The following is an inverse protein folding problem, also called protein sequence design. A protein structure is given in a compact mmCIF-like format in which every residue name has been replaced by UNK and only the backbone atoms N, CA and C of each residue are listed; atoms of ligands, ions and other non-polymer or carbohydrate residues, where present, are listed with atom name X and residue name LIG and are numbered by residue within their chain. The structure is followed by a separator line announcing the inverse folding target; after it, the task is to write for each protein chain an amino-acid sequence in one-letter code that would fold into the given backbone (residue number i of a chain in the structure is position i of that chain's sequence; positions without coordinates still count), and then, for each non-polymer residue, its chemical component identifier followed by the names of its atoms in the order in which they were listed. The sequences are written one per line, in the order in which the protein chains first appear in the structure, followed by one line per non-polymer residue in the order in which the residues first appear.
data_IF_877190240165
#
_entry.id   IF_877190240165
#
_cell.length_a   1.000
_cell.length_b   1.000
_cell.length_c   1.000
_cell.angle_alpha   90.00
_cell.angle_beta   90.00
_cell.angle_gamma   90.00
#
_symmetry.space_group_name_H-M   'P 1'
#
loop_
_entity.id
_entity.type
_entity.pdbx_description
1 polymer ?
#
# COMPACT_ATOMS: atom_id res chain seq x y z
N UNK A 1 -46.74 -43.10 -25.32
CA UNK A 1 -46.36 -42.54 -26.89
C UNK A 1 -45.14 -41.95 -26.54
N UNK A 2 -43.78 -42.32 -26.85
CA UNK A 2 -43.30 -43.04 -27.76
C UNK A 2 -42.65 -43.86 -27.44
N UNK A 3 -41.65 -45.21 -27.91
CA UNK A 3 -40.80 -45.42 -27.73
C UNK A 3 -39.34 -44.99 -28.58
N UNK A 4 -38.09 -45.02 -28.56
CA UNK A 4 -37.39 -45.30 -29.62
C UNK A 4 -35.59 -46.31 -28.62
N UNK A 5 -34.87 -47.01 -29.45
CA UNK A 5 -34.82 -47.75 -29.99
C UNK A 5 -33.78 -48.84 -29.75
N UNK A 6 -33.61 -50.19 -29.78
CA UNK A 6 -32.37 -50.14 -29.66
C UNK A 6 -31.73 -50.77 -31.39
N UNK A 7 -30.37 -50.90 -30.97
CA UNK A 7 -29.77 -52.21 -31.75
C UNK A 7 -28.31 -52.04 -31.57
N UNK A 8 -27.34 -52.79 -31.26
CA UNK A 8 -26.58 -53.51 -31.71
C UNK A 8 -25.14 -53.26 -32.46
N UNK A 9 -23.89 -53.78 -31.84
CA UNK A 9 -23.45 -55.18 -32.19
C UNK A 9 -22.14 -55.44 -31.34
N UNK A 10 -22.06 -56.94 -31.33
CA UNK A 10 -20.35 -57.84 -31.00
C UNK A 10 -19.78 -57.25 -31.88
N UNK A 11 -18.13 -57.17 -31.52
CA UNK A 11 -17.31 -57.82 -32.07
C UNK A 11 -16.06 -58.00 -31.16
N UNK A 12 -14.96 -59.13 -30.89
CA UNK A 12 -14.11 -59.31 -30.19
C UNK A 12 -13.29 -59.24 -31.39
N UNK A 13 -11.25 -58.43 -31.00
CA UNK A 13 -9.97 -59.11 -31.42
C UNK A 13 -9.12 -58.33 -30.62
N UNK A 14 -8.58 -58.29 -29.53
CA UNK A 14 -7.03 -59.15 -29.70
C UNK A 14 -5.74 -58.31 -29.37
N UNK A 15 -5.36 -57.64 -28.88
CA UNK A 15 -3.84 -57.56 -29.22
C UNK A 15 -3.07 -57.01 -27.80
N UNK A 16 -2.36 -57.48 -26.56
CA UNK A 16 -1.13 -57.19 -26.27
C UNK A 16 0.07 -57.35 -26.99
N UNK A 17 1.05 -57.05 -27.30
CA UNK A 17 1.76 -56.37 -25.89
C UNK A 17 2.89 -55.17 -26.17
N UNK A 18 3.66 -55.03 -25.27
CA UNK A 18 4.61 -54.44 -25.02
C UNK A 18 6.08 -53.10 -25.63
N UNK A 19 6.62 -52.90 -24.26
CA UNK A 19 7.30 -51.52 -24.28
C UNK A 19 6.67 -50.20 -24.15
N UNK A 20 7.02 -49.26 -22.92
CA UNK A 20 8.44 -49.08 -22.25
C UNK A 20 8.21 -48.05 -20.99
N UNK A 21 8.36 -48.69 -19.93
CA UNK A 21 8.30 -47.81 -18.29
C UNK A 21 9.63 -47.31 -18.06
N UNK A 22 10.90 -46.67 -18.33
CA UNK A 22 12.08 -46.68 -18.03
C UNK A 22 12.25 -44.84 -17.59
N UNK A 23 12.70 -44.86 -16.23
CA UNK A 23 13.22 -43.51 -16.20
C UNK A 23 12.33 -42.85 -15.02
N UNK A 24 11.85 -43.48 -13.74
CA UNK A 24 12.27 -41.89 -12.54
C UNK A 24 13.24 -43.31 -11.35
N UNK A 25 14.23 -43.51 -11.29
CA UNK A 25 14.81 -43.78 -9.86
C UNK A 25 14.92 -43.43 -9.00
N UNK A 26 14.75 -43.91 -7.88
CA UNK A 26 15.00 -43.50 -6.41
C UNK A 26 15.09 -42.66 -5.57
N UNK A 27 13.59 -42.71 -4.72
CA UNK A 27 14.46 -42.58 -3.17
C UNK A 27 13.17 -43.48 -2.34
N UNK A 28 14.41 -44.62 -1.66
CA UNK A 28 14.07 -45.59 -1.02
C UNK A 28 14.33 -45.22 0.50
N UNK A 29 13.76 -45.02 1.27
CA UNK A 29 14.14 -45.99 2.84
C UNK A 29 14.72 -45.23 3.45
N UNK A 30 15.13 -44.85 4.75
CA UNK A 30 16.26 -45.11 6.03
C UNK A 30 15.06 -45.22 6.94
N UNK A 31 14.53 -46.24 7.52
CA UNK A 31 14.00 -46.23 8.99
C UNK A 31 15.31 -46.09 9.96
N UNK A 32 14.58 -46.08 11.65
CA UNK A 32 16.12 -45.76 12.36
C UNK A 32 16.46 -46.88 13.06
N UNK A 33 17.51 -47.25 13.23
CA UNK A 33 17.67 -48.61 13.85
C UNK A 33 19.50 -48.24 14.58
N UNK A 34 19.38 -48.37 16.29
CA UNK A 34 20.34 -48.27 16.86
C UNK A 34 21.63 -49.19 16.55
N UNK A 35 22.51 -48.69 16.24
CA UNK A 35 24.11 -49.07 16.39
C UNK A 35 24.89 -49.17 15.58
N UNK A 36 25.81 -48.56 15.73
CA UNK A 36 27.14 -48.51 14.81
C UNK A 36 27.97 -47.13 15.36
N UNK A 37 29.58 -47.56 16.01
CA UNK A 37 30.65 -46.50 16.36
C UNK A 37 31.13 -46.02 15.25
N UNK A 38 30.99 -44.67 15.49
CA UNK A 38 31.46 -43.36 14.57
C UNK A 38 32.89 -43.68 14.60
N UNK A 39 33.44 -43.17 12.45
CA UNK A 39 35.08 -43.42 12.53
C UNK A 39 35.61 -42.28 13.41
N UNK A 40 36.37 -42.58 14.24
CA UNK A 40 37.38 -41.66 15.46
C UNK A 40 38.46 -40.93 14.51
N UNK A 41 38.73 -41.05 13.04
CA UNK A 41 39.50 -40.71 12.11
C UNK A 41 39.49 -39.52 11.75
N UNK A 42 37.86 -38.62 11.93
CA UNK A 42 38.10 -37.03 11.29
C UNK A 42 38.14 -35.97 12.75
N UNK A 43 38.03 -36.31 13.69
CA UNK A 43 38.66 -34.92 14.71
C UNK A 43 40.18 -34.91 14.89
N UNK A 44 41.03 -35.51 14.40
CA UNK A 44 42.45 -35.70 14.78
C UNK A 44 43.08 -34.38 13.76
N UNK A 45 42.51 -34.42 12.92
CA UNK A 45 42.84 -33.32 11.55
C UNK A 45 42.05 -32.14 11.72
N UNK A 46 41.27 -31.43 12.34
CA UNK A 46 41.10 -30.42 12.59
C UNK A 46 41.27 -29.77 14.09
N UNK A 47 42.03 -30.64 14.96
CA UNK A 47 42.76 -30.15 16.34
C UNK A 47 44.07 -28.85 15.61
N UNK A 48 44.57 -29.91 14.67
CA UNK A 48 45.87 -29.45 14.19
C UNK A 48 45.79 -28.18 13.64
N UNK A 49 44.85 -28.36 12.70
CA UNK A 49 44.63 -27.38 11.59
C UNK A 49 43.63 -25.77 12.22
N UNK A 50 43.19 -26.11 13.02
CA UNK A 50 42.63 -24.63 14.67
C UNK A 50 43.82 -24.15 15.01
N UNK A 51 44.86 -25.55 15.35
CA UNK A 51 46.07 -24.72 16.23
C UNK A 51 46.92 -24.13 15.08
N UNK A 52 47.03 -24.13 14.32
CA UNK A 52 47.83 -24.06 13.01
C UNK A 52 46.59 -22.63 12.68
N UNK A 53 45.80 -22.45 12.42
CA UNK A 53 44.93 -21.04 12.28
C UNK A 53 45.40 -20.29 13.25
N UNK A 54 46.06 -20.64 14.45
CA UNK A 54 45.66 -19.54 15.88
C UNK A 54 47.50 -18.99 15.52
N UNK A 55 48.79 -20.63 15.07
CA UNK A 55 49.35 -19.76 14.52
C UNK A 55 50.15 -18.75 13.46
N UNK A 56 48.80 -18.46 12.56
CA UNK A 56 48.86 -17.99 11.49
C UNK A 56 48.33 -16.51 11.56
N UNK A 57 47.51 -16.18 12.79
CA UNK A 57 47.08 -15.07 13.23
C UNK A 57 48.44 -14.00 12.96
N UNK A 58 48.10 -12.79 12.65
CA UNK A 58 49.44 -12.27 12.74
C UNK A 58 49.13 -11.76 14.79
N UNK A 59 49.95 -11.73 15.08
CA UNK A 59 50.69 -11.36 16.34
C UNK A 59 50.02 -9.70 16.49
N UNK A 60 48.86 -9.48 17.01
CA UNK A 60 48.59 -7.98 17.18
C UNK A 60 50.02 -7.34 18.36
N UNK A 61 51.04 -7.53 17.78
CA UNK A 61 51.43 -6.26 18.52
C UNK A 61 51.00 -5.10 19.05
N UNK A 62 51.20 -5.67 20.40
CA UNK A 62 50.69 -4.17 20.99
C UNK A 62 52.10 -3.57 21.06
N UNK A 63 51.56 -2.50 20.57
CA UNK A 63 52.53 -0.86 20.24
C UNK A 63 52.57 -0.55 21.74
N UNK A 64 53.71 -0.08 22.14
CA UNK A 64 53.82 0.33 23.09
C UNK A 64 53.75 1.63 23.45
N UNK A 65 52.61 2.10 23.30
CA UNK A 65 52.13 3.37 23.82
C UNK A 65 51.46 3.64 25.00
N UNK A 66 52.28 3.57 26.09
CA UNK A 66 52.36 3.61 27.72
C UNK A 66 51.77 4.66 27.79
N UNK A 67 50.35 4.89 27.78
CA UNK A 67 49.81 5.78 28.55
C UNK A 67 49.92 5.04 30.24
N UNK A 68 49.99 6.45 30.89
CA UNK A 68 50.45 6.10 32.79
C UNK A 68 49.47 5.02 32.73
N UNK A 69 49.66 3.55 33.54
CA UNK A 69 48.82 3.17 34.89
C UNK A 69 47.92 3.67 35.44
N UNK A 70 46.66 3.61 35.76
CA UNK A 70 45.88 4.63 36.63
C UNK A 70 46.53 4.37 38.07
N UNK A 71 47.27 5.54 38.82
CA UNK A 71 47.77 5.64 39.62
C UNK A 71 46.64 4.99 40.94
N UNK A 72 47.36 4.51 42.09
CA UNK A 72 46.90 3.83 42.57
C UNK A 72 46.61 4.75 43.99
N UNK A 73 45.67 5.42 44.13
CA UNK A 73 45.00 5.61 45.18
C UNK A 73 43.69 6.56 45.05
N UNK A 74 43.00 7.07 45.61
CA UNK A 74 41.53 7.23 45.84
C UNK A 74 40.95 8.70 45.41
N UNK A 75 41.13 9.12 44.42
CA UNK A 75 40.20 10.32 43.78
C UNK A 75 40.79 9.82 42.29
N UNK A 76 39.96 9.52 41.62
CA UNK A 76 40.05 10.22 40.21
C UNK A 76 39.81 11.78 40.30
N UNK A 77 40.89 12.53 39.43
CA UNK A 77 41.05 13.99 39.38
C UNK A 77 39.74 14.18 38.65
N UNK A 78 38.74 14.76 39.24
CA UNK A 78 37.87 15.55 38.46
C UNK A 78 38.21 16.55 37.43
N UNK A 79 38.53 16.11 36.42
CA UNK A 79 39.04 16.00 34.98
C UNK A 79 40.46 16.41 34.85
N UNK A 80 40.55 16.79 33.35
CA UNK A 80 41.90 17.21 31.98
C UNK A 80 42.38 15.36 32.16
N UNK A 81 41.67 14.55 31.71
CA UNK A 81 42.37 13.16 31.05
C UNK A 81 43.30 14.18 29.85
N UNK A 82 43.80 12.51 29.32
CA UNK A 82 44.25 12.78 28.15
C UNK A 82 43.53 12.75 26.94
N UNK A 83 44.58 13.31 25.97
CA UNK A 83 43.17 13.09 24.49
C UNK A 83 42.19 13.78 24.58
N UNK A 84 41.85 15.08 25.18
CA UNK A 84 40.37 15.68 25.16
C UNK A 84 39.35 14.71 25.65
N UNK A 85 39.55 13.44 26.78
CA UNK A 85 38.49 12.89 27.27
C UNK A 85 37.99 13.83 28.55
N UNK A 86 36.84 12.97 28.86
CA UNK A 86 36.31 12.83 29.94
C UNK A 86 35.37 12.11 30.58
N UNK A 87 36.06 11.30 31.84
CA UNK A 87 35.57 10.11 32.35
C UNK A 87 34.77 10.37 33.57
N UNK A 88 33.67 10.51 33.47
CA UNK A 88 32.95 10.57 35.38
C UNK A 88 32.25 9.40 35.67
N UNK A 89 31.83 8.58 36.84
CA UNK A 89 31.40 7.41 37.10
C UNK A 89 31.85 6.09 36.85
N UNK A 90 31.32 5.25 37.66
CA UNK A 90 32.02 3.90 37.85
C UNK A 90 32.13 3.18 36.61
N UNK A 91 33.09 2.61 36.51
CA UNK A 91 33.83 1.94 35.25
C UNK A 91 33.77 2.67 33.60
N UNK A 92 33.26 3.89 33.82
CA UNK A 92 33.46 5.28 32.54
C UNK A 92 34.60 4.79 31.82
N UNK A 93 34.78 4.76 30.55
CA UNK A 93 36.18 4.47 29.55
C UNK A 93 36.64 3.88 30.21
N UNK A 94 36.44 2.70 30.72
CA UNK A 94 37.59 1.73 31.66
C UNK A 94 39.25 1.11 30.09
N UNK A 95 38.40 0.75 29.07
CA UNK A 95 38.87 0.13 28.37
C UNK A 95 39.97 1.25 27.00
N UNK A 96 39.58 2.22 27.11
CA UNK A 96 40.10 3.42 26.43
C UNK A 96 41.77 2.94 26.10
N UNK A 97 42.33 2.98 25.49
CA UNK A 97 44.03 2.32 24.61
C UNK A 97 44.17 3.58 23.87
N UNK A 98 43.34 4.06 22.63
CA UNK A 98 43.93 5.08 21.63
C UNK A 98 42.90 6.43 21.01
N UNK A 99 41.88 5.79 21.64
CA UNK A 99 40.79 7.25 21.43
C UNK A 99 40.76 8.21 22.11
N UNK A 100 40.22 9.26 21.52
CA UNK A 100 40.35 10.74 21.52
C UNK A 100 39.36 11.67 21.50
N UNK A 101 38.94 12.25 22.29
CA UNK A 101 38.25 13.93 22.56
C UNK A 101 36.62 13.13 22.97
N UNK A 102 36.62 11.80 23.82
CA UNK A 102 35.03 10.99 24.59
C UNK A 102 35.18 11.65 25.39
N UNK A 103 33.66 11.72 25.97
CA UNK A 103 32.75 12.24 27.24
C UNK A 103 31.95 10.70 27.76
N UNK A 104 32.59 10.27 28.71
CA UNK A 104 31.65 9.35 29.97
C UNK A 104 31.36 9.77 30.70
N UNK A 105 29.88 9.72 31.18
CA UNK A 105 29.61 10.12 32.30
C UNK A 105 27.85 9.55 32.88
N UNK A 106 28.56 8.21 33.64
CA UNK A 106 27.53 7.16 34.46
C UNK A 106 28.41 6.29 34.54
N UNK A 107 27.58 5.42 35.02
CA UNK A 107 28.06 3.89 35.53
C UNK A 107 28.24 3.31 34.07
N UNK A 108 29.19 2.53 33.50
CA UNK A 108 29.87 2.10 32.53
C UNK A 108 29.39 2.61 30.74
N UNK A 109 29.18 4.17 31.03
CA UNK A 109 29.86 4.79 29.89
C UNK A 109 30.44 4.90 29.05
N UNK A 110 30.58 4.47 27.84
CA UNK A 110 31.77 3.65 26.98
C UNK A 110 32.71 2.78 27.32
N UNK A 111 32.39 1.69 28.13
CA UNK A 111 33.29 0.66 29.01
C UNK A 111 33.96 -0.33 28.45
N UNK A 112 33.39 -0.53 26.75
CA UNK A 112 34.17 -1.32 26.00
C UNK A 112 34.97 -0.26 24.83
N UNK A 113 35.13 0.78 24.93
CA UNK A 113 35.60 1.65 23.82
C UNK A 113 37.29 1.41 23.69
N UNK A 114 37.27 1.09 22.84
CA UNK A 114 39.42 0.83 22.82
C UNK A 114 40.08 1.82 21.91
N UNK A 115 39.84 1.96 21.00
CA UNK A 115 39.79 3.07 19.91
C UNK A 115 39.05 4.25 19.11
N UNK A 116 37.86 4.03 19.63
CA UNK A 116 37.16 4.90 18.95
C UNK A 116 37.11 6.46 19.99
N UNK A 117 36.74 7.17 18.92
CA UNK A 117 37.40 8.76 19.18
C UNK A 117 36.12 9.91 18.98
N UNK A 118 35.98 10.98 19.48
CA UNK A 118 34.62 11.81 19.39
C UNK A 118 33.30 11.62 19.79
N UNK A 119 33.41 10.48 21.49
CA UNK A 119 32.15 9.88 21.52
C UNK A 119 32.06 10.34 22.70
N UNK A 120 30.43 10.86 22.83
CA UNK A 120 29.52 11.58 23.65
C UNK A 120 28.63 11.16 24.53
N UNK A 121 28.80 10.31 25.83
CA UNK A 121 27.81 9.04 26.59
C UNK A 121 27.52 9.90 27.66
N UNK A 122 26.32 10.17 28.06
CA UNK A 122 26.04 10.49 29.18
C UNK A 122 24.52 9.24 30.04
N UNK A 123 24.75 9.14 30.72
CA UNK A 123 23.90 7.63 31.55
C UNK A 123 24.25 6.47 31.88
N UNK A 124 23.39 5.74 32.60
CA UNK A 124 23.96 4.44 32.80
C UNK A 124 23.80 3.33 31.74
N UNK A 125 24.97 2.98 31.15
CA UNK A 125 25.24 1.84 30.40
C UNK A 125 25.24 2.61 28.98
N UNK A 126 25.25 3.72 29.29
CA UNK A 126 25.46 4.62 27.40
C UNK A 126 26.63 3.70 26.31
N UNK A 127 26.22 3.46 25.33
CA UNK A 127 27.35 2.77 24.33
C UNK A 127 28.82 2.51 24.79
N UNK A 128 27.82 1.47 25.91
CA UNK A 128 28.89 0.28 26.41
C UNK A 128 29.76 -0.74 25.47
N UNK A 129 29.22 -0.99 24.48
CA UNK A 129 29.55 -1.76 23.08
C UNK A 129 30.37 -1.36 21.95
N UNK A 130 30.58 0.16 22.31
CA UNK A 130 31.04 1.14 21.11
C UNK A 130 31.91 1.24 20.82
N UNK A 131 32.46 0.71 19.63
CA UNK A 131 33.89 0.57 19.11
C UNK A 131 33.99 1.50 17.62
N UNK A 132 33.07 2.04 17.49
CA UNK A 132 33.09 2.92 16.64
C UNK A 132 33.12 4.69 16.94
N UNK A 133 33.58 5.61 15.86
CA UNK A 133 33.77 6.73 16.00
C UNK A 133 32.10 7.56 16.01
N UNK A 134 32.25 8.67 16.51
CA UNK A 134 31.83 10.51 16.38
C UNK A 134 30.26 10.20 17.03
N UNK A 135 29.80 9.26 17.86
CA UNK A 135 28.59 9.01 18.38
C UNK A 135 28.33 9.47 19.88
N UNK A 136 27.23 10.15 19.31
CA UNK A 136 26.50 10.87 20.87
C UNK A 136 25.25 10.38 21.37
N UNK A 137 25.40 9.66 22.78
CA UNK A 137 24.29 9.27 23.43
C UNK A 137 24.34 9.47 24.70
N UNK A 138 22.86 10.24 25.08
CA UNK A 138 22.11 10.54 26.46
C UNK A 138 21.20 9.30 26.69
N UNK A 139 20.87 8.92 27.99
CA UNK A 139 19.64 8.44 28.22
C UNK A 139 20.38 6.54 29.18
N UNK A 140 19.70 5.89 29.85
CA UNK A 140 19.63 4.77 30.20
C UNK A 140 20.00 3.65 29.02
N UNK A 141 21.13 2.82 28.71
CA UNK A 141 21.49 2.29 27.41
C UNK A 141 21.23 2.54 26.08
N UNK A 142 20.93 3.68 25.70
CA UNK A 142 21.04 4.49 24.63
C UNK A 142 22.06 4.45 23.91
N UNK A 143 22.05 3.37 22.79
CA UNK A 143 23.59 3.18 21.56
C UNK A 143 24.67 2.04 22.48
N UNK A 144 23.42 1.28 23.07
CA UNK A 144 23.98 0.06 23.93
C UNK A 144 25.26 -0.96 22.89
N UNK A 145 24.49 -1.50 21.48
CA UNK A 145 25.03 -2.56 21.06
C UNK A 145 25.28 -1.74 19.96
N UNK A 146 26.60 -0.61 19.81
CA UNK A 146 26.69 0.26 18.25
C UNK A 146 28.45 -0.18 17.97
N UNK A 147 28.07 -1.45 17.01
CA UNK A 147 29.52 -2.22 16.68
C UNK A 147 30.69 -1.22 15.83
N UNK A 148 30.22 -0.64 14.78
CA UNK A 148 30.74 -0.34 13.19
C UNK A 148 30.18 1.10 13.42
N UNK A 149 28.80 1.44 13.64
CA UNK A 149 28.21 2.87 13.36
C UNK A 149 28.37 3.86 13.90
N UNK A 150 28.78 4.80 12.95
CA UNK A 150 29.21 6.13 13.28
C UNK A 150 28.60 7.50 12.90
N UNK A 151 28.66 8.40 13.62
CA UNK A 151 28.11 9.49 13.32
C UNK A 151 26.37 9.69 13.86
N UNK A 152 26.04 8.70 15.33
CA UNK A 152 24.76 8.46 14.99
C UNK A 152 24.96 9.59 16.70
N UNK A 153 23.25 10.02 16.87
CA UNK A 153 23.07 10.56 17.38
C UNK A 153 21.41 9.75 18.56
N UNK A 154 21.83 9.85 19.57
CA UNK A 154 20.54 8.51 20.59
C UNK A 154 20.08 9.37 21.80
N UNK A 155 19.16 10.32 22.18
CA UNK A 155 18.53 10.67 23.33
C UNK A 155 17.33 10.18 23.76
N UNK A 156 17.36 9.19 24.68
CA UNK A 156 16.45 8.53 25.21
C UNK A 156 16.55 7.44 26.31
N UNK A 157 15.68 7.20 26.77
CA UNK A 157 16.06 5.91 27.37
C UNK A 157 16.08 4.54 26.03
N UNK A 158 17.03 3.44 25.70
CA UNK A 158 17.22 2.27 25.25
C UNK A 158 16.51 2.94 23.43
N UNK A 159 17.45 4.52 23.36
CA UNK A 159 17.59 4.81 22.26
C UNK A 159 18.37 4.33 21.66
N UNK A 160 18.34 3.61 19.91
CA UNK A 160 19.23 2.88 18.60
C UNK A 160 19.92 1.54 19.67
N UNK A 161 19.94 0.80 20.97
CA UNK A 161 20.07 -0.30 21.30
C UNK A 161 20.73 -1.07 20.63
N UNK A 162 20.19 -1.55 19.52
CA UNK A 162 20.61 -2.39 18.42
C UNK A 162 20.56 -1.54 17.44
N UNK A 163 22.31 -1.44 17.06
CA UNK A 163 22.78 -0.18 15.52
C UNK A 163 24.07 -1.06 14.94
N UNK A 164 23.73 -1.90 14.20
CA UNK A 164 25.03 -2.57 13.19
C UNK A 164 25.57 -3.75 13.98
N UNK A 165 24.54 -4.03 15.05
CA UNK A 165 25.13 -5.87 15.44
C UNK A 165 24.97 -6.72 14.87
N UNK A 166 26.50 -7.14 14.28
CA UNK A 166 27.08 -8.18 13.50
C UNK A 166 26.89 -7.84 12.00
N UNK A 167 26.84 -6.52 11.56
CA UNK A 167 26.67 -6.40 10.40
C UNK A 167 27.05 -5.09 9.79
N UNK A 168 27.62 -4.84 8.64
CA UNK A 168 28.34 -3.55 8.82
C UNK A 168 26.77 -2.74 7.79
N UNK A 169 27.23 -1.70 8.99
CA UNK A 169 25.79 -0.35 8.76
C UNK A 169 25.36 0.66 9.87
N UNK A 170 24.02 0.91 9.83
CA UNK A 170 24.29 1.97 11.21
C UNK A 170 24.68 2.84 11.48
N UNK A 171 24.98 3.71 10.25
CA UNK A 171 25.77 4.90 10.08
C UNK A 171 24.86 6.26 10.38
N UNK A 172 24.84 7.38 10.34
CA UNK A 172 24.08 8.89 10.58
C UNK A 172 22.51 8.65 11.11
N UNK A 173 22.34 7.99 11.80
CA UNK A 173 21.38 7.46 12.40
C UNK A 173 20.38 8.48 13.68
N UNK A 174 20.04 9.55 13.76
CA UNK A 174 19.03 10.35 14.84
C UNK A 174 17.78 9.79 15.85
N UNK A 175 18.09 9.83 16.72
CA UNK A 175 16.75 8.90 17.37
C UNK A 175 16.39 9.74 18.84
N UNK A 176 15.47 10.35 18.39
CA UNK A 176 15.31 11.02 20.15
C UNK A 176 13.71 10.70 20.66
N UNK A 177 13.89 10.28 21.78
CA UNK A 177 12.48 9.48 22.33
C UNK A 177 12.55 8.15 22.84
N UNK A 178 12.16 7.85 23.99
CA UNK A 178 12.28 6.56 24.41
C UNK A 178 12.11 5.42 23.56
N UNK A 179 13.01 4.54 23.32
CA UNK A 179 13.00 3.35 22.51
C UNK A 179 12.48 3.90 20.90
N UNK A 180 13.01 4.70 20.60
CA UNK A 180 13.20 5.06 19.47
C UNK A 180 14.22 4.87 18.33
N UNK A 181 14.35 4.25 17.35
CA UNK A 181 15.15 2.83 16.56
C UNK A 181 15.88 2.03 17.45
N UNK A 182 14.83 1.49 18.20
CA UNK A 182 15.43 0.12 19.32
C UNK A 182 15.82 -1.02 18.27
N UNK A 183 15.50 -1.22 17.38
CA UNK A 183 16.27 -2.34 16.31
C UNK A 183 16.39 -1.58 14.41
N UNK A 184 17.67 -1.15 14.63
CA UNK A 184 18.22 -1.34 13.53
C UNK A 184 19.34 -1.98 13.25
N UNK A 185 19.05 -2.84 12.62
CA UNK A 185 20.55 -4.19 12.18
C UNK A 185 21.60 -3.22 11.15
N UNK A 186 20.88 -2.64 9.77
CA UNK A 186 21.53 -2.23 8.82
C UNK A 186 21.60 -0.76 8.96
N UNK A 187 20.38 -0.39 8.93
CA UNK A 187 19.60 0.90 8.44
C UNK A 187 20.61 2.10 8.50
N UNK A 188 20.52 3.01 8.00
CA UNK A 188 21.55 4.55 7.71
C UNK A 188 20.59 5.88 7.43
N UNK A 189 20.95 6.54 7.81
CA UNK A 189 20.62 8.10 7.61
C UNK A 189 18.97 8.06 8.37
N UNK A 190 18.41 7.68 9.28
CA UNK A 190 17.29 7.45 9.84
C UNK A 190 17.29 8.65 10.95
N UNK A 191 16.35 9.42 10.61
CA UNK A 191 15.69 10.84 11.52
C UNK A 191 14.26 9.76 12.38
N UNK A 192 14.75 9.80 13.36
CA UNK A 192 13.12 9.31 14.53
C UNK A 192 12.99 10.28 15.44
N UNK A 193 12.09 11.04 16.20
CA UNK A 193 11.70 11.62 16.91
C UNK A 193 9.87 11.40 17.14
N UNK A 194 10.00 10.75 18.63
CA UNK A 194 9.08 10.31 18.98
C UNK A 194 9.54 9.12 20.07
N UNK A 195 8.37 8.52 21.18
CA UNK A 195 8.34 7.22 21.81
C UNK A 195 8.36 6.30 20.62
N UNK A 196 8.93 4.98 20.66
CA UNK A 196 8.72 3.87 19.28
C UNK A 196 9.14 4.39 18.06
N UNK A 197 9.57 5.67 17.76
CA UNK A 197 9.60 6.26 16.32
C UNK A 197 10.37 4.86 15.75
N UNK A 198 10.22 4.77 14.61
CA UNK A 198 11.01 3.56 13.70
C UNK A 198 11.75 2.46 14.81
N UNK A 199 10.76 1.81 15.58
CA UNK A 199 10.85 0.83 16.67
C UNK A 199 11.72 -0.29 16.01
N UNK A 200 10.84 -0.83 15.39
CA UNK A 200 11.83 -1.87 14.64
C UNK A 200 11.44 -1.25 13.08
N UNK A 201 13.30 -1.11 12.98
CA UNK A 201 13.96 -0.73 11.58
C UNK A 201 14.69 -1.34 10.93
N UNK A 202 14.61 -2.90 10.57
CA UNK A 202 15.81 -4.14 10.41
C UNK A 202 17.14 -3.17 9.36
N UNK A 203 16.08 -2.75 8.16
CA UNK A 203 17.11 -3.01 6.68
C UNK A 203 16.99 -1.30 6.30
N UNK A 204 15.74 -0.48 6.84
CA UNK A 204 15.67 0.84 5.99
C UNK A 204 16.44 1.85 6.23
N UNK A 205 16.57 2.38 5.16
CA UNK A 205 17.59 3.98 5.03
C UNK A 205 16.61 5.21 5.08
N UNK A 206 17.38 6.52 4.79
CA UNK A 206 16.69 7.75 5.10
C UNK A 206 15.17 7.79 5.16
N UNK A 207 15.10 7.11 6.36
CA UNK A 207 13.29 7.13 6.87
C UNK A 207 13.73 8.86 7.79
N UNK A 208 12.38 9.30 7.89
CA UNK A 208 11.94 10.41 8.69
C UNK A 208 10.43 10.06 9.56
N UNK A 209 10.80 9.64 10.86
CA UNK A 209 9.42 9.43 11.82
C UNK A 209 9.53 10.80 12.64
N UNK A 210 8.44 11.19 12.84
CA UNK A 210 8.16 12.67 13.87
C UNK A 210 6.62 12.26 14.08
N UNK A 211 6.74 11.79 15.64
CA UNK A 211 5.09 11.17 16.26
C UNK A 211 5.84 10.08 17.13
N UNK A 212 4.73 10.02 17.73
CA UNK A 212 4.52 8.93 18.80
C UNK A 212 4.56 7.42 18.01
N UNK A 213 4.67 6.48 17.85
CA UNK A 213 5.22 5.05 17.08
C UNK A 213 5.05 5.25 15.29
N UNK A 214 5.31 6.69 15.14
CA UNK A 214 5.67 6.84 13.88
C UNK A 214 6.45 5.66 13.09
N UNK A 215 5.79 4.84 12.23
CA UNK A 215 7.19 4.18 11.10
C UNK A 215 7.53 3.12 11.87
N UNK A 216 6.62 2.45 13.21
CA UNK A 216 6.69 1.41 14.03
C UNK A 216 7.39 0.20 13.38
N UNK A 217 6.73 -0.10 12.46
CA UNK A 217 6.99 -1.66 11.88
C UNK A 217 7.37 -1.02 10.79
N UNK A 218 8.62 -1.20 10.12
CA UNK A 218 9.53 -0.73 8.94
C UNK A 218 10.00 -1.80 8.44
N UNK A 219 9.82 -2.41 7.74
CA UNK A 219 10.80 -3.74 6.75
C UNK A 219 10.83 -4.87 7.99
N UNK A 220 9.34 -5.18 9.20
CA UNK A 220 9.36 -6.32 9.14
C UNK A 220 9.99 -7.85 8.70
N UNK A 221 10.28 -7.59 7.69
CA UNK A 221 10.48 -8.93 6.32
C UNK A 221 11.76 -8.38 6.54
N UNK A 222 12.64 -9.82 6.20
CA UNK A 222 13.89 -9.63 5.43
C UNK A 222 14.33 -8.99 4.16
N UNK A 223 13.57 -7.90 3.61
CA UNK A 223 13.05 -6.98 2.40
C UNK A 223 14.20 -5.81 2.75
N UNK A 224 15.00 -5.46 1.70
CA UNK A 224 15.78 -4.41 1.43
C UNK A 224 15.12 -2.97 1.26
N UNK A 225 13.47 -2.94 1.20
CA UNK A 225 12.48 -2.25 0.44
C UNK A 225 11.99 -1.63 1.81
N UNK A 226 12.43 -0.32 2.31
CA UNK A 226 11.55 0.19 3.59
C UNK A 226 12.57 1.57 3.43
N UNK A 227 12.60 2.51 2.72
CA UNK A 227 13.53 3.45 2.44
C UNK A 227 12.76 4.87 2.11
N UNK A 228 13.50 5.33 2.22
CA UNK A 228 12.86 7.12 1.56
C UNK A 228 11.84 7.46 2.43
N UNK A 229 10.98 7.13 3.72
CA UNK A 229 9.80 7.11 4.00
C UNK A 229 9.80 8.33 5.12
N UNK A 230 9.19 9.02 4.87
CA UNK A 230 8.61 10.19 5.66
C UNK A 230 7.13 10.45 6.47
N UNK A 231 7.30 9.86 7.96
CA UNK A 231 6.30 9.89 8.88
C UNK A 231 5.91 10.46 9.68
N UNK A 232 5.12 11.56 9.58
CA UNK A 232 5.02 13.03 10.39
C UNK A 232 3.39 13.06 10.96
N UNK A 233 3.56 12.72 12.23
CA UNK A 233 1.91 12.48 13.12
C UNK A 233 2.06 11.32 13.73
N UNK A 234 1.87 10.90 14.65
CA UNK A 234 1.44 9.90 15.51
C UNK A 234 0.93 8.72 15.22
N UNK A 235 1.51 7.69 15.31
CA UNK A 235 1.21 6.49 14.43
C UNK A 235 1.30 6.55 12.74
N UNK A 236 1.69 7.43 12.02
CA UNK A 236 2.20 7.69 10.66
C UNK A 236 2.95 6.73 10.27
N UNK A 237 2.80 6.22 9.20
CA UNK A 237 2.69 4.88 8.73
C UNK A 237 2.96 3.84 9.49
N UNK A 238 1.88 3.30 10.56
CA UNK A 238 2.77 2.75 11.90
C UNK A 238 3.15 1.07 11.37
N UNK A 239 2.69 0.72 10.36
CA UNK A 239 3.02 -0.60 10.07
C UNK A 239 2.70 -0.34 7.58
N UNK A 240 4.57 -0.52 8.09
CA UNK A 240 4.71 -0.51 6.51
C UNK A 240 5.89 -1.35 6.27
N UNK A 241 5.37 -2.71 5.76
CA UNK A 241 6.08 -3.56 5.83
C UNK A 241 7.22 -3.44 4.57
N UNK A 242 6.85 -3.08 2.84
CA UNK A 242 8.08 -3.55 2.67
C UNK A 242 7.51 -2.14 1.43
N UNK A 243 7.30 -0.44 1.78
CA UNK A 243 7.03 0.21 1.15
C UNK A 243 8.05 1.05 1.02
N UNK A 244 8.20 1.76 -0.25
CA UNK A 244 9.62 2.98 -0.32
C UNK A 244 8.91 4.11 -0.72
N UNK A 245 9.45 5.20 -0.13
CA UNK A 245 9.28 6.43 -1.06
C UNK A 245 8.06 7.04 -0.19
N UNK A 246 7.32 6.41 0.86
CA UNK A 246 6.11 6.82 1.33
C UNK A 246 6.26 8.38 1.91
N UNK A 247 5.16 9.39 1.82
CA UNK A 247 5.01 10.52 2.53
C UNK A 247 3.92 10.48 3.41
N UNK A 248 3.46 10.64 4.62
CA UNK A 248 2.66 10.32 5.29
C UNK A 248 2.82 11.83 6.40
N UNK A 249 1.79 12.27 6.48
CA UNK A 249 1.63 13.74 7.09
C UNK A 249 0.19 13.70 7.84
N UNK A 250 0.10 13.64 9.21
CA UNK A 250 -0.93 13.21 9.82
C UNK A 250 -1.23 12.11 10.92
N UNK A 251 -1.73 12.50 12.17
CA UNK A 251 -1.97 11.89 13.30
C UNK A 251 -3.84 10.81 13.31
N UNK A 252 -3.13 9.66 12.96
CA UNK A 252 -4.41 8.77 13.13
C UNK A 252 -4.42 8.33 14.62
N UNK A 253 -4.86 7.69 15.80
CA UNK A 253 -5.25 7.03 16.93
C UNK A 253 -5.74 5.84 16.46
N UNK A 254 -6.12 5.05 15.57
CA UNK A 254 -6.12 3.87 15.62
C UNK A 254 -5.72 3.03 14.13
N UNK A 255 -5.30 3.94 13.15
CA UNK A 255 -4.76 3.36 11.97
C UNK A 255 -3.88 3.78 11.34
N UNK A 256 -3.36 4.95 11.77
CA UNK A 256 -2.43 6.01 10.76
C UNK A 256 -2.56 6.33 9.25
N UNK A 257 -1.95 7.26 8.97
CA UNK A 257 -2.49 7.71 7.34
C UNK A 257 -0.92 6.74 7.10
N UNK A 258 -1.39 5.79 5.93
CA UNK A 258 -1.37 4.50 5.28
C UNK A 258 -0.95 3.29 6.36
N UNK A 259 -1.93 3.11 6.92
CA UNK A 259 -1.67 1.79 8.32
C UNK A 259 -1.37 0.72 7.83
N UNK A 260 -1.90 0.40 6.64
CA UNK A 260 -1.34 -1.14 6.39
C UNK A 260 -0.01 -1.10 4.93
N UNK A 261 0.61 0.01 4.38
CA UNK A 261 1.19 -0.37 3.46
C UNK A 261 1.87 -1.75 3.30
N UNK A 262 2.29 -2.48 2.58
CA UNK A 262 2.62 -3.70 2.53
C UNK A 262 3.59 -3.54 1.31
N UNK A 263 3.38 -3.26 0.22
CA UNK A 263 4.46 -3.62 -0.82
C UNK A 263 4.59 -2.09 -1.45
N UNK A 264 2.99 -1.32 -1.06
CA UNK A 264 2.56 0.27 -1.99
C UNK A 264 4.23 0.95 -2.13
N UNK A 265 4.80 1.57 -3.21
CA UNK A 265 5.68 2.68 -3.27
C UNK A 265 4.98 3.95 -3.68
N UNK A 266 5.81 5.07 -3.39
CA UNK A 266 5.42 6.11 -3.67
C UNK A 266 4.20 7.01 -3.40
N UNK A 267 3.02 6.54 -1.97
CA UNK A 267 2.43 7.40 -1.95
C UNK A 267 2.72 8.81 -1.51
N UNK A 268 1.07 9.69 -1.31
CA UNK A 268 1.49 11.06 -1.04
C UNK A 268 0.18 11.29 0.29
N UNK A 269 0.46 10.82 1.58
CA UNK A 269 -0.96 10.95 1.85
C UNK A 269 -0.56 12.35 3.15
N UNK A 270 -1.76 13.19 2.98
CA UNK A 270 -1.49 14.37 4.14
C UNK A 270 -2.89 14.61 4.42
N UNK A 271 -3.04 14.13 5.57
CA UNK A 271 -4.91 14.08 6.33
C UNK A 271 -4.38 13.38 7.22
N UNK A 272 -5.49 13.27 8.39
CA UNK A 272 -6.07 12.05 9.14
C UNK A 272 -6.79 11.38 8.05
N UNK A 273 -6.02 9.78 8.26
CA UNK A 273 -6.50 8.66 7.40
C UNK A 273 -6.36 8.54 6.20
N UNK A 274 -5.78 9.38 5.65
CA UNK A 274 -5.27 9.58 3.81
C UNK A 274 -4.90 8.07 3.86
N UNK A 275 -5.34 8.04 3.13
CA UNK A 275 -4.70 6.01 2.49
C UNK A 275 -4.96 5.41 3.48
N UNK A 276 -5.98 5.31 4.54
CA UNK A 276 -5.73 4.61 5.57
C UNK A 276 -6.13 2.79 5.02
N UNK A 277 -6.04 1.81 4.14
CA UNK A 277 -6.29 1.22 3.95
C UNK A 277 -5.53 0.68 2.58
N UNK A 278 -4.58 1.66 2.03
CA UNK A 278 -3.69 0.75 0.63
C UNK A 278 -2.66 0.31 1.21
N UNK A 279 -2.95 -1.15 0.76
CA UNK A 279 -2.36 -2.62 0.80
C UNK A 279 -1.13 -2.53 -0.10
N UNK A 280 -1.41 -2.29 -1.59
CA UNK A 280 -0.19 -2.76 -2.61
C UNK A 280 -0.17 -1.28 -3.90
N UNK A 281 -1.62 -0.76 -3.44
CA UNK A 281 -1.65 0.54 -4.37
C UNK A 281 0.05 1.09 -4.28
N UNK A 282 0.25 2.15 -5.71
CA UNK A 282 1.29 2.78 -5.79
C UNK A 282 1.11 4.18 -6.55
N UNK A 283 1.86 4.80 -6.15
CA UNK A 283 1.80 6.55 -6.61
C UNK A 283 0.80 7.41 -6.82
N UNK A 284 -0.19 7.17 -5.31
CA UNK A 284 -0.94 7.74 -4.92
C UNK A 284 -0.87 8.81 -4.09
N UNK A 285 -1.71 9.81 -4.66
CA UNK A 285 -1.78 11.27 -4.06
C UNK A 285 -3.15 11.40 -3.45
N UNK A 286 -3.42 11.54 -2.01
CA UNK A 286 -3.99 11.63 -1.11
C UNK A 286 -3.95 13.10 -0.09
N UNK A 287 -5.07 13.96 -0.67
CA UNK A 287 -4.57 15.12 0.33
C UNK A 287 -5.75 15.57 0.86
N UNK A 288 -6.12 15.53 2.47
CA UNK A 288 -7.42 15.59 3.16
C UNK A 288 -7.48 14.85 3.84
N UNK A 289 -8.27 15.48 5.36
CA UNK A 289 -9.19 14.08 6.06
C UNK A 289 -10.10 13.26 5.49
N UNK A 290 -9.08 11.94 5.94
CA UNK A 290 -10.25 10.29 4.74
C UNK A 290 -10.23 10.54 3.35
N UNK A 291 -9.16 11.07 3.08
CA UNK A 291 -9.34 11.08 1.19
C UNK A 291 -8.33 10.01 0.85
N UNK A 292 -9.25 9.05 -0.16
CA UNK A 292 -9.29 7.42 -0.73
C UNK A 292 -9.02 6.58 0.76
N UNK A 293 -9.57 7.11 1.74
CA UNK A 293 -9.37 6.18 3.01
C UNK A 293 -9.60 4.13 2.64
N UNK A 294 -10.35 4.37 1.72
CA UNK A 294 -10.39 2.61 1.27
C UNK A 294 -9.74 2.21 0.03
N UNK A 295 -9.06 2.50 -0.48
CA UNK A 295 -8.21 2.21 -1.58
C UNK A 295 -6.87 1.19 -1.03
N UNK A 296 -7.32 -0.05 -1.71
CA UNK A 296 -7.15 -1.33 -1.04
C UNK A 296 -5.81 -1.46 -2.33
N UNK A 297 -5.71 -1.53 -3.55
CA UNK A 297 -5.29 -2.16 -4.58
C UNK A 297 -4.69 -0.63 -5.59
N UNK A 298 -5.70 0.12 -5.84
CA UNK A 298 -5.54 1.01 -7.23
C UNK A 298 -4.28 1.91 -6.95
N UNK A 299 -3.97 2.25 -8.25
CA UNK A 299 -2.74 3.05 -8.33
C UNK A 299 -2.55 3.92 -9.28
N UNK A 300 -1.88 5.48 -9.07
CA UNK A 300 -1.88 6.74 -9.56
C UNK A 300 -3.60 7.51 -9.80
N UNK A 301 -3.61 7.53 -8.63
CA UNK A 301 -4.96 8.17 -8.00
C UNK A 301 -4.40 9.59 -8.11
N UNK A 302 -5.11 10.64 -8.02
CA UNK A 302 -5.05 11.73 -7.53
C UNK A 302 -5.99 12.76 -6.91
N UNK A 303 -6.33 12.42 -5.48
CA UNK A 303 -7.45 12.60 -5.07
C UNK A 303 -6.82 13.73 -3.84
N UNK A 304 -7.49 14.59 -3.72
CA UNK A 304 -7.57 16.25 -2.93
C UNK A 304 -8.97 16.72 -2.46
N UNK A 305 -9.56 16.45 -1.27
CA UNK A 305 -10.38 16.88 -0.27
C UNK A 305 -10.76 16.01 0.71
N UNK A 306 -11.63 17.16 1.57
CA UNK A 306 -12.45 16.19 2.71
C UNK A 306 -13.26 15.48 2.20
N UNK A 307 -12.80 13.66 2.68
CA UNK A 307 -13.83 12.78 1.99
C UNK A 307 -13.76 12.24 0.81
N UNK A 308 -12.89 12.41 0.19
CA UNK A 308 -13.43 12.53 -1.51
C UNK A 308 -12.61 11.05 -1.81
N UNK A 309 -13.13 10.54 -2.97
CA UNK A 309 -13.23 8.63 -3.13
C UNK A 309 -13.04 7.95 -2.21
N UNK A 310 -13.98 8.11 -1.36
CA UNK A 310 -14.30 7.21 -0.64
C UNK A 310 -15.19 6.43 -1.09
N UNK A 311 -14.72 4.74 -0.37
CA UNK A 311 -15.44 3.55 -0.89
C UNK A 311 -15.37 3.20 -2.48
N UNK A 312 -14.21 4.50 -3.18
CA UNK A 312 -13.89 3.34 -4.68
C UNK A 312 -12.27 3.08 -4.65
N UNK A 313 -12.32 2.06 -5.33
CA UNK A 313 -11.19 1.14 -5.75
C UNK A 313 -11.31 1.66 -7.38
N UNK A 314 -9.95 1.64 -7.82
CA UNK A 314 -9.45 1.50 -8.93
C UNK A 314 -8.07 2.42 -9.60
N UNK A 315 -7.95 2.97 -10.44
CA UNK A 315 -6.32 3.40 -10.79
C UNK A 315 -6.85 4.51 -12.12
N UNK A 316 -5.59 4.91 -12.26
CA UNK A 316 -5.55 6.71 -13.28
C UNK A 316 -6.67 7.60 -12.71
N UNK A 317 -7.28 7.29 -11.65
CA UNK A 317 -8.31 8.52 -10.95
C UNK A 317 -8.21 9.89 -10.63
N UNK A 318 -8.46 10.76 -11.06
CA UNK A 318 -8.26 12.25 -10.54
C UNK A 318 -9.40 13.02 -9.87
N UNK A 319 -9.67 12.92 -8.51
CA UNK A 319 -10.63 13.16 -7.55
C UNK A 319 -10.43 14.84 -7.04
N UNK A 320 -10.98 15.66 -7.29
CA UNK A 320 -10.77 17.35 -6.57
C UNK A 320 -11.95 17.69 -6.32
N UNK A 321 -11.95 17.90 -5.01
CA UNK A 321 -13.48 18.55 -3.97
C UNK A 321 -13.86 17.86 -2.56
N UNK A 322 -14.41 17.95 -1.79
CA UNK A 322 -14.43 17.20 -0.08
C UNK A 322 -15.41 16.50 -1.07
N UNK A 323 -15.47 15.08 -0.82
CA UNK A 323 -16.84 14.26 -1.43
C UNK A 323 -16.85 14.00 -2.78
N UNK A 324 -15.69 14.49 -3.51
CA UNK A 324 -15.69 14.04 -4.83
C UNK A 324 -15.13 12.48 -4.91
N UNK A 325 -16.05 11.62 -5.92
CA UNK A 325 -16.18 10.64 -5.89
C UNK A 325 -17.15 10.17 -6.27
N UNK A 326 -17.62 8.49 -6.54
CA UNK A 326 -18.43 7.69 -7.06
C UNK A 326 -19.57 7.75 -5.99
N UNK A 327 -20.75 8.71 -5.98
CA UNK A 327 -21.57 8.35 -5.44
C UNK A 327 -21.79 6.85 -4.91
N UNK A 328 -21.97 6.48 -3.62
CA UNK A 328 -22.07 4.91 -3.12
C UNK A 328 -21.10 4.10 -3.09
N UNK A 329 -19.73 4.41 -3.63
CA UNK A 329 -18.49 3.86 -3.74
C UNK A 329 -18.94 2.72 -4.52
N UNK A 330 -17.76 1.95 -5.17
CA UNK A 330 -17.88 0.83 -6.19
C UNK A 330 -16.02 1.09 -6.97
N UNK A 331 -15.91 0.73 -8.46
CA UNK A 331 -14.79 0.54 -8.82
C UNK A 331 -14.97 1.62 -10.19
N UNK A 332 -13.94 2.34 -10.19
CA UNK A 332 -13.64 3.68 -11.14
C UNK A 332 -12.45 3.55 -12.05
N UNK A 333 -11.84 3.17 -13.12
CA UNK A 333 -10.83 3.46 -13.57
C UNK A 333 -10.71 4.57 -14.80
N UNK A 334 -9.82 5.52 -14.65
CA UNK A 334 -9.57 6.50 -16.21
C UNK A 334 -10.44 7.64 -15.32
N UNK A 335 -10.98 7.97 -14.45
CA UNK A 335 -12.20 8.99 -14.05
C UNK A 335 -11.61 10.29 -13.61
N UNK A 336 -12.07 11.30 -13.86
CA UNK A 336 -11.81 12.88 -13.38
C UNK A 336 -13.22 13.30 -12.78
N UNK A 337 -13.03 13.66 -11.69
CA UNK A 337 -14.18 14.69 -10.73
C UNK A 337 -13.52 15.70 -10.24
N UNK A 338 -14.05 16.44 -10.64
CA UNK A 338 -14.02 18.02 -10.18
C UNK A 338 -15.30 18.60 -9.70
N UNK A 339 -15.21 18.48 -8.04
CA UNK A 339 -16.24 19.74 -7.47
C UNK A 339 -16.79 19.03 -6.67
N UNK A 340 -17.78 19.18 -5.96
CA UNK A 340 -18.46 17.81 -4.88
C UNK A 340 -19.82 18.41 -5.47
N UNK A 341 -20.24 17.20 -5.97
CA UNK A 341 -21.56 17.03 -6.60
C UNK A 341 -22.99 17.40 -5.84
N UNK A 342 -22.72 17.87 -4.64
CA UNK A 342 -23.92 18.35 -3.66
C UNK A 342 -23.86 19.57 -3.77
N UNK A 343 -22.91 20.14 -3.32
CA UNK A 343 -22.77 21.78 -3.23
C UNK A 343 -22.36 22.49 -4.48
N UNK A 344 -21.61 22.05 -5.42
CA UNK A 344 -20.99 23.12 -6.49
C UNK A 344 -21.72 22.81 -7.44
N UNK A 345 -22.90 23.66 -7.93
CA UNK A 345 -23.92 24.43 -8.99
C UNK A 345 -22.81 25.13 -10.46
N UNK A 346 -21.99 25.56 -10.11
CA UNK A 346 -21.16 26.21 -11.09
C UNK A 346 -19.74 25.98 -11.54
N UNK A 347 -18.78 25.71 -12.61
CA UNK A 347 -17.75 25.40 -12.90
C UNK A 347 -17.10 26.21 -13.97
N UNK A 348 -16.37 27.35 -13.55
CA UNK A 348 -15.54 28.42 -14.04
C UNK A 348 -14.00 27.94 -14.30
N UNK A 349 -14.04 26.92 -15.58
CA UNK A 349 -12.20 27.05 -16.00
C UNK A 349 -11.79 28.23 -16.84
N UNK A 350 -10.57 28.81 -16.31
CA UNK A 350 -9.88 29.58 -16.71
C UNK A 350 -9.67 29.34 -18.53
N UNK A 351 -9.72 30.41 -19.27
CA UNK A 351 -8.75 30.21 -20.57
C UNK A 351 -10.04 29.45 -21.58
N UNK A 352 -11.33 29.02 -21.04
CA UNK A 352 -12.44 28.82 -21.83
C UNK A 352 -13.30 29.73 -21.99
N UNK A 353 -13.49 30.84 -21.23
CA UNK A 353 -14.75 32.03 -21.43
C UNK A 353 -14.27 32.84 -22.15
N UNK A 354 -15.25 32.95 -24.00
CA UNK A 354 -14.99 33.69 -24.83
C UNK A 354 -14.38 33.19 -25.97
N UNK A 355 -13.87 31.65 -25.81
CA UNK A 355 -13.28 31.28 -27.05
C UNK A 355 -14.58 30.09 -27.43
N UNK A 356 -14.24 30.39 -28.75
CA UNK A 356 -15.22 29.23 -29.73
C UNK A 356 -14.99 28.02 -30.14
N UNK A 357 -15.06 26.65 -29.83
CA UNK A 357 -14.72 25.60 -30.10
C UNK A 357 -14.43 25.44 -31.74
N UNK A 358 -13.28 24.25 -31.93
CA UNK A 358 -12.81 24.54 -33.11
C UNK A 358 -14.22 24.32 -34.59
N UNK A 359 -14.29 25.12 -35.13
CA UNK A 359 -15.69 25.15 -36.32
C UNK A 359 -16.70 25.66 -35.80
N UNK A 360 -16.74 26.49 -34.32
CA UNK A 360 -17.94 27.05 -34.13
C UNK A 360 -19.40 26.20 -33.54
N UNK A 361 -18.80 24.60 -33.74
CA UNK A 361 -20.04 23.65 -32.83
C UNK A 361 -20.12 23.64 -31.15
N UNK A 362 -21.01 23.77 -30.87
CA UNK A 362 -21.13 24.10 -29.53
C UNK A 362 -20.28 22.77 -28.74
N UNK A 363 -20.33 22.66 -27.64
CA UNK A 363 -19.58 21.93 -26.37
C UNK A 363 -21.10 21.46 -26.20
N UNK A 364 -21.63 19.96 -26.25
CA UNK A 364 -22.35 19.48 -25.14
C UNK A 364 -22.08 18.60 -23.95
N UNK A 365 -23.37 18.64 -23.05
CA UNK A 365 -22.53 17.41 -22.58
C UNK A 365 -23.56 16.08 -22.94
N UNK A 366 -22.96 14.92 -22.95
CA UNK A 366 -23.32 13.81 -23.52
C UNK A 366 -24.58 12.48 -22.45
N UNK A 367 -25.04 11.84 -23.22
CA UNK A 367 -26.06 11.25 -21.94
C UNK A 367 -24.79 10.51 -20.27
N UNK A 368 -23.63 9.99 -20.93
CA UNK A 368 -22.86 9.80 -19.99
C UNK A 368 -21.70 10.77 -19.04
N UNK A 369 -22.25 12.18 -19.34
CA UNK A 369 -21.51 13.12 -18.73
C UNK A 369 -20.41 13.65 -19.16
N UNK A 370 -20.30 13.42 -20.13
CA UNK A 370 -18.94 14.02 -20.65
C UNK A 370 -18.82 14.98 -21.69
N UNK A 371 -18.17 15.73 -22.43
CA UNK A 371 -17.96 16.83 -22.69
C UNK A 371 -17.77 16.46 -24.25
N UNK A 372 -18.74 16.65 -25.69
CA UNK A 372 -18.72 16.25 -26.92
C UNK A 372 -18.98 17.55 -27.47
N UNK A 373 -18.37 17.21 -29.05
CA UNK A 373 -19.06 18.32 -29.86
C UNK A 373 -20.81 17.90 -30.08
N UNK A 374 -21.32 19.29 -29.96
CA UNK A 374 -22.82 18.45 -30.29
C UNK A 374 -22.84 18.67 -32.09
N UNK A 375 -22.79 17.25 -32.21
CA UNK A 375 -23.13 16.80 -33.74
C UNK A 375 -23.93 17.43 -34.12
N UNK A 376 -24.01 17.81 -35.65
CA UNK A 376 -25.13 18.73 -36.13
C UNK A 376 -26.58 17.64 -36.11
N UNK A 377 -27.45 18.61 -35.93
CA UNK A 377 -28.73 17.92 -35.63
C UNK A 377 -28.81 16.81 -37.05
N UNK A 378 -28.34 15.72 -37.57
CA UNK A 378 -28.92 15.56 -38.99
C UNK A 378 -29.40 15.61 -39.40
N UNK A 379 -30.06 15.77 -40.59
CA UNK A 379 -31.51 15.55 -41.39
C UNK A 379 -32.34 14.56 -41.11
N UNK A 380 -31.39 13.38 -40.52
CA UNK A 380 -31.80 12.24 -40.84
C UNK A 380 -32.09 11.88 -39.31
N UNK A 381 -31.95 12.34 -38.33
CA UNK A 381 -32.49 12.35 -36.81
C UNK A 381 -33.87 12.82 -36.72
N UNK A 382 -34.44 13.94 -37.36
CA UNK A 382 -35.33 14.13 -37.26
C UNK A 382 -36.31 14.06 -38.64
N UNK A 383 -35.62 13.23 -39.40
CA UNK A 383 -36.25 12.42 -40.44
C UNK A 383 -36.76 10.97 -39.88
N UNK A 384 -36.27 10.59 -38.77
CA UNK A 384 -36.77 9.38 -38.21
C UNK A 384 -37.54 9.59 -37.11
N UNK A 385 -37.62 10.65 -36.64
CA UNK A 385 -38.70 11.41 -35.31
C UNK A 385 -40.08 11.83 -36.12
N UNK A 386 -39.72 12.30 -37.34
CA UNK A 386 -40.65 12.35 -38.24
C UNK A 386 -41.58 11.20 -38.49
N UNK A 387 -40.83 10.19 -39.02
CA UNK A 387 -40.84 8.69 -39.34
C UNK A 387 -41.90 8.10 -38.45
N UNK A 388 -41.50 8.10 -37.10
CA UNK A 388 -42.32 7.26 -36.11
C UNK A 388 -43.37 7.86 -35.99
N UNK A 389 -43.49 8.79 -35.48
CA UNK A 389 -44.41 9.48 -35.69
C UNK A 389 -45.40 9.99 -36.70
N UNK A 390 -45.27 9.25 -38.34
CA UNK A 390 -46.23 9.14 -38.98
C UNK A 390 -46.86 7.73 -39.33
N UNK A 391 -45.62 6.83 -38.52
CA UNK A 391 -45.91 5.93 -38.49
C UNK A 391 -47.26 5.36 -37.23
N UNK A 392 -46.96 6.03 -35.98
CA UNK A 392 -47.98 6.01 -35.24
C UNK A 392 -49.58 6.67 -35.38
N UNK A 393 -49.31 7.78 -36.21
CA UNK A 393 -50.47 8.25 -36.89
C UNK A 393 -50.86 7.12 -37.84
N UNK A 394 -50.72 6.42 -38.93
CA UNK A 394 -50.84 5.69 -39.94
C UNK A 394 -51.90 4.16 -38.88
N UNK A 395 -50.98 3.74 -37.56
CA UNK A 395 -51.65 3.05 -36.90
C UNK A 395 -52.91 3.52 -36.29
N UNK A 396 -52.70 4.47 -36.06
CA UNK A 396 -54.31 5.27 -35.53
C UNK A 396 -55.44 5.13 -36.12
N UNK A 397 -55.44 5.44 -37.30
CA UNK A 397 -56.23 5.83 -38.50
C UNK A 397 -56.35 4.36 -38.64
N UNK A 398 -55.55 2.94 -39.29
CA UNK A 398 -55.86 1.56 -39.77
C UNK A 398 -57.02 1.63 -38.28
N UNK A 399 -56.74 1.52 -37.15
CA UNK A 399 -57.68 1.51 -35.72
C UNK A 399 -58.97 2.06 -36.26
N UNK A 400 -59.05 3.48 -36.51
CA UNK A 400 -60.69 3.89 -36.73
C UNK A 400 -61.25 3.12 -37.73
N UNK A 401 -60.48 2.93 -39.19
CA UNK A 401 -61.02 2.80 -40.06
C UNK A 401 -61.87 1.11 -40.17
N UNK A 402 -60.94 0.16 -39.15
CA UNK A 402 -61.55 -0.86 -38.79
C UNK A 402 -63.14 -0.92 -37.85
N UNK A 403 -62.35 -0.05 -36.85
CA UNK A 403 -63.85 0.32 -36.03
C UNK A 403 -65.35 0.65 -37.00
N UNK A 404 -64.86 1.70 -37.70
CA UNK A 404 -65.76 2.45 -38.86
C UNK A 404 -66.23 0.83 -39.73
N UNK A 405 -65.53 0.21 -40.37
CA UNK A 405 -65.81 -0.82 -40.47
C UNK A 405 -66.81 -2.06 -40.29
N UNK A 406 -66.72 -2.44 -39.31
CA UNK A 406 -67.12 -2.96 -37.96
C UNK A 406 -68.56 -2.49 -37.54
N UNK A 407 -68.65 -1.11 -37.32
CA UNK A 407 -69.83 -0.65 -37.30
C UNK A 407 -70.88 -0.20 -38.12
N UNK A 408 -70.38 -0.37 -39.81
CA UNK A 408 -71.37 -0.31 -41.06
C UNK A 408 -71.52 -1.82 -41.05
N UNK A 409 -71.04 -2.68 -40.87
CA UNK A 409 -71.85 -3.88 -40.91
C UNK A 409 -72.79 -4.28 -40.15
N UNK A 410 -72.55 -4.52 -38.95
CA UNK A 410 -73.36 -4.13 -37.67
C UNK A 410 -74.90 -3.09 -38.52
N UNK A 411 -74.72 -2.20 -38.77
CA UNK A 411 -75.89 -1.43 -39.67
C UNK A 411 -76.78 -2.04 -40.84
N UNK A 412 -75.72 -2.34 -41.69
CA UNK A 412 -76.02 -3.56 -42.76
C UNK A 412 -76.63 -4.59 -41.94
N UNK A 413 -76.78 -5.29 -40.68
CA UNK A 413 -77.35 -5.90 -40.35
C UNK A 413 -78.36 -5.93 -39.93
N UNK A 414 -78.36 -4.80 -38.98
CA UNK A 414 -79.91 -4.21 -38.80
C UNK A 414 -81.05 -3.44 -39.75
N UNK A 415 -80.40 -3.20 -40.87
CA UNK A 415 -81.10 -2.52 -41.80
C UNK A 415 -81.92 -4.08 -42.53
N UNK A 416 -81.03 -5.19 -42.76
CA UNK A 416 -81.46 -6.51 -43.35
C UNK A 416 -82.75 -7.01 -41.99
N UNK A 417 -83.03 -6.66 -41.18
CA UNK A 417 -83.60 -7.06 -40.00
C UNK A 417 -85.14 -6.46 -40.22
N UNK A 418 -84.50 -4.55 -39.85
CA UNK A 418 -85.46 -4.15 -40.25
C UNK A 418 -86.57 -4.31 -41.80
N UNK A 419 -85.49 -4.35 -42.51
CA UNK A 419 -86.56 -4.89 -43.76
C UNK A 419 -87.01 -6.14 -43.84
N UNK A 420 -86.45 -7.07 -43.30
CA UNK A 420 -87.74 -8.39 -42.60
C UNK A 420 -88.85 -8.22 -42.12
N UNK A 421 -88.60 -7.00 -40.58
CA UNK A 421 -89.61 -6.95 -40.22
C UNK A 421 -90.86 -6.33 -40.88
N UNK A 422 -90.35 -5.15 -42.01
CA UNK A 422 -91.18 -4.31 -43.16
C UNK A 422 -91.92 -5.59 -44.13
N UNK A 423 -91.14 -6.69 -44.47
CA UNK A 423 -91.80 -7.64 -45.45
C UNK A 423 -92.75 -8.53 -44.81
N UNK A 424 -92.65 -8.61 -43.33
CA UNK A 424 -93.86 -9.53 -42.88
C UNK A 424 -95.24 -8.56 -42.36
N UNK A 425 -95.11 -7.23 -42.55
CA UNK A 425 -96.36 -6.35 -42.10
C UNK A 425 -97.08 -5.53 -43.81
N UNK A 426 -96.20 -5.88 -44.97
CA UNK A 426 -96.99 -6.00 -46.32
C UNK A 426 -98.49 -6.50 -45.99
N UNK A 427 -99.26 -6.00 -46.40
CA UNK A 427 -100.70 -6.43 -46.77
C UNK A 427 -100.95 -7.17 -47.99
N UNK A 428 -102.06 -8.26 -48.23
CA UNK A 428 -101.81 -9.15 -49.21
C UNK A 428 -102.31 -8.52 -50.19
N UNK A 429 -101.99 -8.41 -51.49
CA UNK A 429 -102.56 -7.80 -52.76
C UNK A 429 -104.04 -8.23 -52.47
N UNK A 430 -104.94 -7.18 -52.58
CA UNK A 430 -106.42 -7.19 -52.71
C UNK A 430 -106.31 -7.23 -54.20
N UNK A 431 -106.74 -8.58 -54.75
CA UNK A 431 -107.60 -8.66 -55.96
C UNK A 431 -109.21 -8.35 -56.05
N UNK A 432 -109.64 -6.64 -56.99
CA UNK A 432 -110.47 -6.39 -56.68
C UNK A 432 -111.45 -7.02 -57.99
N UNK A 433 -112.26 -8.17 -57.94
CA UNK A 433 -113.22 -8.55 -59.10
C UNK A 433 -114.05 -7.41 -59.05
N UNK A 434 -114.00 -6.79 -59.87
CA UNK A 434 -115.26 -5.83 -60.44
C UNK A 434 -115.95 -6.94 -61.17
N UNK A 435 -117.45 -7.10 -60.68
CA UNK A 435 -118.23 -8.04 -61.42
C UNK A 435 -119.22 -7.19 -62.42
#
# INVERSE_FOLDING_TARGET
MTKNKNKHDRERERTDPMYSLIQLKTLVSCGRDPARPLPLRRGFLLIPLILVCFALSPTAYAAPQTLPSPLPRPSNPDGCYPGFTTAEGCNALHKLTTGAGNTAVGWYSLFEDTTGSYNTALGGGTLVLNTADSNTATGAAALLLNVEGTQNCAYGTDALVYNGFGVTGGNFNNAFGSFALYNNSDGYENNAVGNHALFENLHGAANTAVGDLALQNNGENDNIFANFNTAVGASALHSNSDGDSNNAVGAAFLYGALGNNTVGVQNNAMGVDALGSSIDGSSNVAVGDSAFADNVDGSFNTVVGWDAGTGVEGEDNIYIGATAGLPGGGSETGYIRIGDPLFVTVCYIAGITGVESKGGVPVCVDAEGQLAECGPASPISQLKATTEKQAARIALQEGQINALTAALRQQADQIQKVSAQLEMIKPAPQVVENR
#
